data_IF_889918636595
#
_entry.id   IF_889918636595
#
_cell.length_a   1.000
_cell.length_b   1.000
_cell.length_c   1.000
_cell.angle_alpha   90.00
_cell.angle_beta   90.00
_cell.angle_gamma   90.00
#
_symmetry.space_group_name_H-M   'P 1'
#
loop_
_entity.id
_entity.type
_entity.pdbx_description
1 polymer ?
#
# COMPACT_ATOMS: atom_id res chain seq x y z
N UNK A 1 10.87 -3.41 -18.04
CA UNK A 1 9.57 -4.57 -18.06
C UNK A 1 10.29 -5.47 -16.29
N UNK A 2 11.51 -5.46 -16.58
CA UNK A 2 11.50 -5.95 -14.63
C UNK A 2 11.44 -5.00 -13.81
N UNK A 3 12.28 -3.79 -13.90
CA UNK A 3 11.99 -2.70 -13.22
C UNK A 3 10.98 -2.93 -12.86
N UNK A 4 9.45 -2.68 -13.74
CA UNK A 4 8.56 -2.58 -13.40
C UNK A 4 7.67 -3.58 -12.84
N UNK A 5 8.10 -4.75 -12.75
CA UNK A 5 7.68 -6.12 -12.05
C UNK A 5 8.40 -5.92 -10.56
N UNK A 6 9.90 -5.25 -10.37
CA UNK A 6 10.58 -5.39 -8.90
C UNK A 6 9.65 -4.06 -8.01
N UNK A 7 9.43 -3.06 -8.79
CA UNK A 7 8.35 -2.00 -7.97
C UNK A 7 6.99 -2.59 -7.37
N UNK A 8 6.52 -3.35 -8.06
CA UNK A 8 5.11 -4.00 -8.11
C UNK A 8 5.86 -4.59 -6.80
N UNK A 9 6.36 -5.88 -6.79
CA UNK A 9 6.92 -7.07 -5.94
C UNK A 9 7.28 -6.00 -4.50
N UNK A 10 8.15 -5.15 -4.73
CA UNK A 10 8.72 -4.35 -3.25
C UNK A 10 7.65 -3.20 -2.73
N UNK A 11 6.85 -2.83 -3.64
CA UNK A 11 5.30 -2.10 -2.92
C UNK A 11 4.40 -3.02 -2.13
N UNK A 12 4.27 -4.50 -3.12
CA UNK A 12 3.73 -5.64 -2.09
C UNK A 12 4.14 -6.17 -0.51
N UNK A 13 5.38 -6.48 -0.78
CA UNK A 13 5.96 -7.12 0.36
C UNK A 13 6.56 -6.36 1.15
N UNK A 14 6.19 -4.79 1.04
CA UNK A 14 6.39 -3.79 1.64
C UNK A 14 4.95 -3.13 2.37
N UNK A 15 3.68 -3.92 2.23
CA UNK A 15 2.71 -3.69 3.32
C UNK A 15 2.95 -4.11 4.57
N UNK A 16 2.29 -3.68 5.20
CA UNK A 16 2.25 -3.57 7.34
C UNK A 16 0.89 -5.30 7.23
N UNK A 17 2.01 -6.44 8.04
CA UNK A 17 1.21 -7.42 8.44
C UNK A 17 0.54 -7.29 10.10
N UNK A 18 1.33 -6.57 10.82
CA UNK A 18 0.82 -6.39 12.30
C UNK A 18 0.47 -5.07 12.01
N UNK A 19 -0.33 -4.05 13.05
CA UNK A 19 -0.76 -2.74 13.86
C UNK A 19 0.19 -3.17 14.74
N UNK A 20 1.12 -1.68 15.10
CA UNK A 20 1.62 -1.77 16.46
C UNK A 20 1.27 -0.13 16.90
N UNK A 21 0.92 -0.28 17.98
CA UNK A 21 0.57 0.87 18.75
C UNK A 21 1.94 1.10 19.81
N UNK A 22 2.60 2.18 19.10
CA UNK A 22 3.96 2.54 19.15
C UNK A 22 3.93 3.73 20.56
N UNK A 23 3.57 2.64 21.71
CA UNK A 23 4.05 3.56 22.67
C UNK A 23 5.20 3.56 23.68
N UNK A 24 6.19 3.82 22.58
CA UNK A 24 7.44 3.44 22.90
C UNK A 24 9.22 3.66 22.10
N UNK A 25 8.34 3.74 20.70
CA UNK A 25 9.11 4.20 19.40
C UNK A 25 10.69 3.14 19.26
N UNK A 26 9.99 1.90 19.61
CA UNK A 26 10.98 1.01 19.36
C UNK A 26 10.33 -0.21 18.34
N UNK A 27 9.09 -0.48 18.32
CA UNK A 27 8.72 -1.43 18.11
C UNK A 27 8.41 -1.67 16.17
N UNK A 28 9.03 -2.36 15.58
CA UNK A 28 9.34 -2.41 14.20
C UNK A 28 8.04 -3.28 13.66
N UNK A 29 7.40 -2.81 12.31
CA UNK A 29 5.85 -2.78 12.06
C UNK A 29 6.35 -4.60 11.00
N UNK A 30 6.11 -5.41 11.64
CA UNK A 30 6.06 -6.77 10.47
C UNK A 30 5.55 -6.75 9.56
N UNK A 31 6.26 -7.18 8.68
CA UNK A 31 6.30 -6.73 6.69
C UNK A 31 6.81 -7.72 6.25
N UNK A 32 6.11 -8.23 5.18
CA UNK A 32 6.87 -9.48 4.64
C UNK A 32 8.00 -9.64 4.07
N UNK A 33 8.62 -8.37 3.35
CA UNK A 33 10.06 -8.39 3.22
C UNK A 33 10.62 -8.31 4.23
N UNK A 34 10.64 -8.19 5.93
CA UNK A 34 11.48 -8.71 6.88
C UNK A 34 11.17 -9.80 7.17
N UNK A 35 10.09 -10.77 6.66
CA UNK A 35 9.92 -12.24 6.72
C UNK A 35 10.97 -12.99 5.83
N UNK A 36 10.69 -12.35 4.45
CA UNK A 36 11.37 -12.80 3.22
C UNK A 36 13.01 -12.73 3.14
N UNK A 37 13.50 -11.52 3.24
CA UNK A 37 14.31 -10.68 3.40
C UNK A 37 15.45 -10.79 4.70
N UNK A 38 14.53 -11.08 5.84
CA UNK A 38 15.45 -10.37 7.09
C UNK A 38 15.57 -9.20 7.22
N UNK A 39 15.15 -8.07 6.40
CA UNK A 39 15.59 -6.75 6.51
C UNK A 39 14.60 -5.89 5.66
N UNK A 40 14.24 -4.80 5.85
CA UNK A 40 13.01 -3.61 5.41
C UNK A 40 13.75 -3.41 3.63
N UNK A 41 13.03 -3.41 2.96
CA UNK A 41 13.42 -3.26 1.33
C UNK A 41 13.30 -1.79 1.85
N UNK A 42 13.88 -0.65 1.42
CA UNK A 42 14.00 0.43 1.18
C UNK A 42 13.51 0.60 -0.09
N UNK A 43 12.39 1.59 0.42
CA UNK A 43 11.48 2.14 -0.46
C UNK A 43 11.98 2.60 -1.40
N UNK A 44 12.08 2.34 -3.16
CA UNK A 44 12.31 3.29 -3.91
C UNK A 44 11.52 4.44 -3.95
N UNK A 45 12.16 5.36 -3.34
CA UNK A 45 11.68 6.72 -3.49
C UNK A 45 11.25 6.74 -5.34
N UNK A 46 9.86 7.05 -5.37
CA UNK A 46 9.20 7.65 -6.67
C UNK A 46 10.09 9.29 -7.27
N UNK A 47 11.34 9.21 -6.99
CA UNK A 47 12.51 10.36 -7.48
C UNK A 47 11.27 10.86 -8.27
N UNK A 48 10.45 11.34 -9.06
CA UNK A 48 10.26 12.18 -9.62
C UNK A 48 11.25 13.41 -9.60
N UNK A 49 12.45 12.86 -10.55
CA UNK A 49 13.55 14.02 -10.99
C UNK A 49 12.83 14.95 -12.17
N UNK A 50 12.75 15.93 -11.52
CA UNK A 50 12.31 16.91 -12.00
C UNK A 50 12.76 16.88 -13.49
N UNK A 51 11.40 17.76 -14.28
CA UNK A 51 11.43 17.28 -15.65
C UNK A 51 12.00 17.52 -16.70
N UNK A 52 13.68 18.18 -16.59
CA UNK A 52 14.19 18.57 -17.21
C UNK A 52 15.24 17.65 -18.41
N UNK A 53 15.61 16.27 -18.28
CA UNK A 53 16.09 15.70 -19.01
C UNK A 53 15.35 14.36 -18.77
N UNK A 54 14.02 14.14 -18.93
CA UNK A 54 13.69 12.73 -19.18
C UNK A 54 13.79 12.08 -20.76
N UNK A 55 14.56 11.39 -20.82
CA UNK A 55 14.61 10.42 -22.16
C UNK A 55 12.90 9.51 -22.66
N UNK A 56 12.64 9.87 -24.41
CA UNK A 56 11.66 9.22 -24.11
C UNK A 56 11.39 7.53 -23.90
N UNK A 57 12.18 7.20 -23.17
CA UNK A 57 12.32 5.79 -22.81
C UNK A 57 11.53 5.71 -21.65
N UNK A 58 12.37 6.72 -20.83
CA UNK A 58 12.33 7.07 -19.30
C UNK A 58 10.58 7.19 -19.14
N UNK A 59 10.41 7.97 -19.98
CA UNK A 59 8.63 8.38 -20.38
C UNK A 59 7.32 7.32 -20.43
N UNK A 60 8.39 6.07 -21.60
CA UNK A 60 7.60 5.20 -21.36
C UNK A 60 7.88 4.00 -20.37
N UNK A 61 8.49 4.17 -19.61
CA UNK A 61 9.22 3.72 -18.65
C UNK A 61 7.79 3.73 -17.37
N UNK A 62 7.81 5.07 -17.17
CA UNK A 62 6.96 5.66 -16.16
C UNK A 62 5.18 5.40 -16.66
N UNK A 63 5.01 5.32 -17.80
CA UNK A 63 4.14 5.17 -17.72
C UNK A 63 3.53 3.79 -18.34
N UNK A 64 4.52 2.53 -18.37
CA UNK A 64 4.41 1.17 -18.02
C UNK A 64 4.37 1.18 -16.41
N UNK A 65 5.23 1.36 -15.58
CA UNK A 65 5.10 1.42 -14.82
C UNK A 65 3.51 1.75 -13.68
N UNK A 66 3.12 3.25 -14.22
CA UNK A 66 1.60 3.75 -13.91
C UNK A 66 0.43 2.56 -14.39
N UNK A 67 0.54 1.99 -15.15
CA UNK A 67 -0.76 1.40 -16.14
C UNK A 67 -0.37 -0.32 -15.30
N UNK A 68 0.75 -0.89 -15.15
CA UNK A 68 0.77 -1.61 -14.48
C UNK A 68 0.23 -1.69 -13.12
N UNK A 69 0.85 -0.35 -12.04
CA UNK A 69 0.44 0.11 -10.91
C UNK A 69 -1.44 -0.08 -10.75
N UNK A 70 -1.80 0.64 -12.04
CA UNK A 70 -3.61 0.98 -12.40
C UNK A 70 -4.19 -0.47 -12.10
N UNK A 71 -3.71 -1.22 -12.97
CA UNK A 71 -4.16 -2.33 -13.21
C UNK A 71 -4.02 -3.75 -11.58
N UNK A 72 -2.62 -3.40 -11.10
CA UNK A 72 -2.61 -4.54 -9.89
C UNK A 72 -3.25 -3.86 -8.81
N UNK A 73 -3.75 -2.44 -8.58
CA UNK A 73 -4.56 -2.02 -7.30
C UNK A 73 -5.74 -2.43 -7.59
N UNK A 74 -6.59 -2.11 -8.88
CA UNK A 74 -7.87 -2.56 -9.05
C UNK A 74 -7.60 -4.30 -9.07
N UNK A 75 -6.66 -4.96 -9.90
CA UNK A 75 -7.37 -6.75 -9.56
C UNK A 75 -6.26 -7.32 -8.10
N UNK A 76 -5.34 -6.80 -7.62
CA UNK A 76 -4.96 -7.20 -6.16
C UNK A 76 -5.92 -6.44 -4.88
N UNK A 77 -6.02 -5.73 -5.06
CA UNK A 77 -6.48 -5.05 -3.81
C UNK A 77 -8.32 -5.13 -3.71
N UNK A 78 -8.61 -5.25 -4.73
CA UNK A 78 -10.12 -5.64 -4.81
C UNK A 78 -10.18 -7.48 -4.21
N UNK A 79 -9.14 -8.45 -4.44
CA UNK A 79 -9.20 -9.87 -4.43
C UNK A 79 -8.69 -9.80 -3.09
N UNK A 80 -7.70 -8.69 -1.92
CA UNK A 80 -7.54 -8.70 -1.37
C UNK A 80 -8.56 -8.61 -0.08
N UNK A 81 -9.30 -7.32 -0.37
CA UNK A 81 -10.73 -6.86 -0.10
C UNK A 81 -12.01 -7.91 0.09
N UNK A 82 -11.76 -9.03 -1.22
CA UNK A 82 -12.34 -9.68 -1.34
C UNK A 82 -12.64 -11.06 -0.12
N UNK A 83 -10.88 -11.47 -0.60
CA UNK A 83 -10.43 -12.47 0.37
C UNK A 83 -10.86 -12.40 2.21
N UNK A 84 -10.53 -10.72 2.33
CA UNK A 84 -11.20 -10.15 3.65
C UNK A 84 -12.47 -10.42 3.68
N UNK A 85 -13.58 -10.34 3.19
CA UNK A 85 -15.04 -10.20 2.65
C UNK A 85 -15.38 -11.99 3.02
N UNK A 86 -14.80 -12.68 2.40
CA UNK A 86 -15.26 -14.58 2.32
C UNK A 86 -14.81 -14.83 3.92
N UNK A 87 -13.69 -13.89 4.65
CA UNK A 87 -13.54 -14.21 6.07
C UNK A 87 -14.82 -13.78 7.44
N UNK A 88 -14.96 -12.43 6.10
CA UNK A 88 -16.14 -11.87 7.20
C UNK A 88 -17.45 -11.75 6.53
N UNK A 89 -18.19 -12.82 7.17
CA UNK A 89 -19.68 -12.84 6.51
C UNK A 89 -20.29 -11.49 6.07
N UNK A 90 -19.89 -10.92 6.82
CA UNK A 90 -20.44 -9.30 6.17
C UNK A 90 -19.30 -7.89 6.20
N UNK A 91 -19.67 -7.49 5.34
CA UNK A 91 -18.42 -5.97 5.31
C UNK A 91 -19.75 -4.89 6.08
N UNK A 92 -19.19 -4.85 7.06
CA UNK A 92 -19.72 -4.07 7.82
C UNK A 92 -18.51 -2.84 8.04
N UNK A 93 -19.19 -1.51 8.10
CA UNK A 93 -18.17 -0.29 8.25
C UNK A 93 -17.34 -0.48 9.01
N UNK A 94 -16.09 -0.43 9.17
CA UNK A 94 -14.86 -0.45 9.90
C UNK A 94 -15.51 0.16 11.43
N UNK A 95 -15.72 -0.87 12.36
CA UNK A 95 -16.16 -0.53 13.85
C UNK A 95 -14.49 0.23 14.69
N UNK A 96 -14.91 1.31 15.96
CA UNK A 96 -14.35 1.90 16.78
C UNK A 96 -13.04 0.91 17.09
N UNK A 97 -11.73 0.93 17.48
CA UNK A 97 -11.24 0.05 17.81
C UNK A 97 -10.73 -0.85 16.58
N UNK A 98 -11.04 -0.90 15.23
CA UNK A 98 -10.74 -2.01 14.42
C UNK A 98 -9.32 -1.50 13.48
N UNK A 99 -8.48 -2.35 13.11
CA UNK A 99 -7.21 -2.10 12.33
C UNK A 99 -7.58 -1.92 11.20
N UNK A 100 -7.49 -1.01 10.61
CA UNK A 100 -7.96 -1.08 8.94
C UNK A 100 -6.69 -0.85 8.47
N UNK A 101 -6.76 -1.17 6.83
CA UNK A 101 -5.72 -0.47 5.91
C UNK A 101 -5.99 0.24 5.20
N UNK A 102 -4.93 1.35 5.64
CA UNK A 102 -5.21 2.73 4.25
C UNK A 102 -4.79 2.72 3.10
N UNK A 103 -5.70 2.61 2.39
CA UNK A 103 -5.69 2.52 0.77
C UNK A 103 -5.61 3.84 0.28
N UNK A 104 -4.13 4.74 0.57
CA UNK A 104 -4.68 6.17 -0.25
C UNK A 104 -4.41 6.28 -1.81
N UNK A 105 -4.62 7.72 -2.31
CA UNK A 105 -4.08 8.19 -3.75
C UNK A 105 -2.59 8.72 -3.17
N UNK A 106 -1.89 8.20 -2.30
CA UNK A 106 -0.82 8.62 -2.00
C UNK A 106 0.56 8.60 -2.85
N UNK A 107 1.04 9.39 -3.19
CA UNK A 107 2.07 9.34 -4.24
C UNK A 107 3.44 8.13 -4.36
N UNK A 108 3.81 8.05 -2.80
CA UNK A 108 4.25 6.65 -2.79
C UNK A 108 4.03 5.51 -2.64
N UNK A 109 3.92 4.87 -3.33
CA UNK A 109 3.03 3.74 -3.98
C UNK A 109 3.76 2.19 -3.47
N UNK A 110 4.53 2.21 -2.31
CA UNK A 110 4.87 1.12 -1.33
C UNK A 110 4.53 1.77 0.18
N UNK A 111 4.46 3.15 0.54
CA UNK A 111 3.77 3.48 1.98
C UNK A 111 2.56 3.03 2.26
N UNK A 112 2.15 1.71 2.43
CA UNK A 112 0.85 1.06 3.03
C UNK A 112 1.02 1.25 4.46
N UNK A 113 0.04 2.18 4.81
CA UNK A 113 -0.45 2.79 6.15
C UNK A 113 -1.39 1.75 7.07
N UNK A 114 -1.16 1.18 7.89
CA UNK A 114 -2.26 0.58 8.97
C UNK A 114 -2.32 1.56 10.21
N UNK A 115 -3.80 1.80 10.61
CA UNK A 115 -4.72 2.70 11.32
C UNK A 115 -5.47 2.55 12.50
N UNK A 116 -5.81 2.43 13.44
CA UNK A 116 -7.01 1.91 14.14
C UNK A 116 -8.04 3.01 14.24
N UNK A 117 -8.97 3.13 13.93
CA UNK A 117 -10.63 3.37 14.27
C UNK A 117 -10.71 4.31 15.74
N UNK A 118 -10.43 5.30 15.32
CA UNK A 118 -10.81 5.84 17.00
C UNK A 118 -12.25 6.60 17.15
N UNK A 119 -12.53 7.09 15.35
CA UNK A 119 -14.36 7.57 15.92
C UNK A 119 -14.73 7.68 14.15
N UNK A 120 -16.22 7.73 14.33
CA UNK A 120 -16.81 7.61 12.76
C UNK A 120 -17.87 8.76 12.90
N UNK A 121 -17.82 9.47 11.67
CA UNK A 121 -18.67 10.35 11.23
C UNK A 121 -19.68 9.79 10.24
N UNK A 122 -20.60 9.19 10.39
CA UNK A 122 -21.78 9.28 9.59
C UNK A 122 -22.79 10.36 9.20
N UNK A 123 -22.45 11.15 8.12
CA UNK A 123 -23.16 12.10 7.26
C UNK A 123 -24.54 11.35 6.87
N UNK A 124 -25.40 11.80 7.97
CA UNK A 124 -26.83 11.84 7.03
C UNK A 124 -26.91 12.61 6.01
N UNK A 125 -27.31 12.29 4.82
CA UNK A 125 -27.41 12.63 3.46
C UNK A 125 -29.11 12.80 3.71
N UNK A 126 -29.70 14.08 3.77
CA UNK A 126 -31.41 14.71 3.68
C UNK A 126 -31.43 14.41 2.47
#
# INVERSE_FOLDING_TARGET
LESVVLNIESNMNNRPLTYVECDGGKEQVLMPNILIRGENCYMFDDVENEEDEITKMQRRLRKAKDDAWKRWKREYVHSLLESQRVNNKVVEAPQIGDVVLVVGEEKNRGEWKKGKCFDKFVEKTV
#
